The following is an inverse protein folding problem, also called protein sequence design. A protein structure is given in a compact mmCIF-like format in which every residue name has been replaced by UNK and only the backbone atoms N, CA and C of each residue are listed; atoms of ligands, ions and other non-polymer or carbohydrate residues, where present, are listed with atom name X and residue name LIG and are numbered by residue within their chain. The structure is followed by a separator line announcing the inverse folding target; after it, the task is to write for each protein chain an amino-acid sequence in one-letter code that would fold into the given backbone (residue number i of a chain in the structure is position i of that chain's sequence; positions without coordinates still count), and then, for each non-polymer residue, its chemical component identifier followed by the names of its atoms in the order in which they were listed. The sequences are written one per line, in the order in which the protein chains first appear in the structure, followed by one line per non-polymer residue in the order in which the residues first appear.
data_IF_217907346678
#
_entry.id   IF_217907346678
#
_cell.length_a   1.000
_cell.length_b   1.000
_cell.length_c   1.000
_cell.angle_alpha   90.00
_cell.angle_beta   90.00
_cell.angle_gamma   90.00
#
_symmetry.space_group_name_H-M   'P 1'
#
loop_
_entity.id
_entity.type
_entity.pdbx_description
1 polymer ?
#
# COMPACT_ATOMS: atom_id res chain seq x y z
N UNK A 1 40.49 15.12 17.07
CA UNK A 1 38.99 15.43 17.23
C UNK A 1 38.61 15.93 15.99
N UNK A 2 37.54 15.61 15.49
CA UNK A 2 36.32 16.08 14.05
C UNK A 2 36.02 17.25 15.35
N UNK A 3 35.93 18.59 14.57
CA UNK A 3 35.24 19.72 15.33
C UNK A 3 34.52 20.11 14.00
N UNK A 4 33.17 20.57 14.77
CA UNK A 4 32.05 20.96 14.11
C UNK A 4 32.25 22.63 13.96
N UNK A 5 32.58 23.28 12.12
CA UNK A 5 32.45 24.46 12.26
C UNK A 5 31.98 25.23 11.58
N UNK A 6 31.28 26.12 11.64
CA UNK A 6 30.37 27.39 11.12
C UNK A 6 31.17 28.00 10.50
N UNK A 7 30.63 28.24 8.91
CA UNK A 7 30.46 28.64 7.77
C UNK A 7 31.53 29.84 7.76
N UNK A 8 31.60 30.79 9.27
CA UNK A 8 32.43 32.09 9.09
C UNK A 8 33.78 31.51 9.35
N UNK A 9 33.64 30.80 10.35
CA UNK A 9 35.08 30.10 10.58
C UNK A 9 35.57 29.38 9.53
N UNK A 10 35.19 28.40 8.78
CA UNK A 10 35.26 28.09 7.75
C UNK A 10 35.90 29.11 6.22
N UNK A 11 35.56 30.11 6.41
CA UNK A 11 35.81 31.16 5.14
C UNK A 11 37.65 31.49 6.11
N UNK A 12 37.60 31.79 7.56
CA UNK A 12 38.28 32.43 7.95
C UNK A 12 40.22 31.39 7.77
N UNK A 13 39.53 30.19 7.87
CA UNK A 13 40.91 28.97 7.83
C UNK A 13 41.11 29.21 6.47
N UNK A 14 40.25 29.18 5.40
CA UNK A 14 40.85 29.21 4.03
C UNK A 14 41.81 30.13 3.97
N UNK A 15 41.78 31.59 4.60
CA UNK A 15 42.75 32.82 4.37
C UNK A 15 44.46 32.29 4.83
N UNK A 16 44.52 31.04 5.86
CA UNK A 16 45.59 30.49 5.97
C UNK A 16 46.25 29.41 5.53
N UNK A 17 46.17 29.58 4.43
CA UNK A 17 46.65 28.48 2.89
C UNK A 17 46.08 27.05 4.14
N UNK A 18 45.22 26.96 5.04
CA UNK A 18 45.00 25.18 5.31
C UNK A 18 44.62 24.24 4.29
N UNK A 19 44.79 23.09 3.90
CA UNK A 19 44.28 21.54 3.12
C UNK A 19 43.05 21.33 4.10
N UNK A 20 41.45 21.77 3.62
CA UNK A 20 40.52 21.61 4.36
C UNK A 20 39.64 20.71 3.84
N UNK A 21 39.36 19.23 4.20
CA UNK A 21 38.15 18.26 3.67
C UNK A 21 36.92 18.24 4.74
N UNK A 22 35.88 18.89 4.05
CA UNK A 22 34.52 18.63 4.45
C UNK A 22 34.00 17.46 4.54
N UNK A 23 32.95 17.41 4.91
CA UNK A 23 31.54 16.21 5.37
C UNK A 23 30.48 16.53 5.43
N UNK A 24 30.06 16.32 3.81
CA UNK A 24 28.55 16.91 3.95
C UNK A 24 27.56 15.43 4.50
N UNK A 25 26.56 15.80 5.52
CA UNK A 25 25.69 14.82 5.92
C UNK A 25 24.31 15.94 6.01
N UNK A 26 23.75 15.67 4.57
CA UNK A 26 22.29 15.57 4.62
C UNK A 26 21.33 14.33 5.53
N UNK A 27 20.14 14.31 6.00
CA UNK A 27 19.24 14.14 6.57
C UNK A 27 17.96 13.86 5.78
N UNK A 28 17.90 12.56 4.90
CA UNK A 28 16.15 12.68 4.23
C UNK A 28 15.48 12.18 5.24
N UNK A 29 14.57 13.07 5.95
CA UNK A 29 13.41 12.37 6.68
C UNK A 29 12.32 12.08 5.45
N UNK A 30 12.08 10.87 5.41
CA UNK A 30 11.72 10.24 4.51
C UNK A 30 10.20 10.48 5.49
N UNK A 31 9.29 10.58 5.18
CA UNK A 31 7.99 11.19 5.07
C UNK A 31 7.13 9.74 4.73
N UNK A 32 6.07 9.42 5.55
CA UNK A 32 5.90 7.72 5.58
C UNK A 32 5.63 7.05 4.32
N UNK A 33 6.88 5.79 4.84
CA UNK A 33 7.21 5.33 3.82
C UNK A 33 6.20 4.80 2.34
N UNK A 34 5.97 4.83 1.71
CA UNK A 34 5.17 4.42 0.91
C UNK A 34 4.80 2.80 0.85
N UNK A 35 3.70 2.20 0.65
CA UNK A 35 3.51 0.75 0.74
C UNK A 35 4.57 0.14 -0.38
N UNK A 36 4.51 0.59 -1.23
CA UNK A 36 4.92 0.44 -2.86
C UNK A 36 6.61 0.33 -2.32
N UNK A 37 7.22 0.85 -1.67
CA UNK A 37 8.64 0.77 -1.32
C UNK A 37 9.41 0.02 0.08
N UNK A 38 8.39 -0.76 0.54
CA UNK A 38 8.48 -2.28 1.79
C UNK A 38 9.36 -3.44 0.59
N UNK A 39 10.28 -3.21 1.07
CA UNK A 39 10.92 -4.45 0.12
C UNK A 39 10.37 -5.41 -0.12
N UNK A 40 9.50 -6.01 1.26
CA UNK A 40 8.27 -7.30 0.90
C UNK A 40 7.18 -6.72 -0.01
N UNK A 41 6.56 -6.06 -0.14
CA UNK A 41 5.56 -5.73 -1.51
C UNK A 41 6.37 -5.39 -2.67
N UNK A 42 7.45 -4.71 -2.79
CA UNK A 42 8.34 -5.17 -4.24
C UNK A 42 8.74 -6.75 -4.38
N UNK A 43 8.96 -7.40 -3.47
CA UNK A 43 9.43 -8.87 -4.10
C UNK A 43 8.43 -9.60 -4.34
N UNK A 44 7.11 -9.28 -4.07
CA UNK A 44 5.37 -10.01 -3.90
C UNK A 44 4.84 -9.03 -4.82
N UNK A 45 5.52 -7.92 -5.32
CA UNK A 45 4.29 -7.41 -6.25
C UNK A 45 3.30 -7.97 -6.72
N UNK A 46 3.29 -9.04 -7.55
CA UNK A 46 2.06 -10.14 -7.69
C UNK A 46 1.41 -10.05 -7.03
N UNK A 47 1.25 -10.22 -5.78
CA UNK A 47 0.24 -10.98 -4.46
C UNK A 47 -0.49 -9.28 -3.86
N UNK A 48 0.62 -8.36 -4.42
CA UNK A 48 -0.12 -6.75 -3.85
C UNK A 48 -0.22 -6.32 -4.79
N UNK A 49 -1.38 -6.24 -5.95
CA UNK A 49 -1.77 -5.47 -6.93
C UNK A 49 -2.72 -4.50 -6.25
N UNK A 50 -2.51 -3.68 -7.10
CA UNK A 50 -3.02 -2.33 -6.53
C UNK A 50 -4.43 -2.19 -6.35
N UNK A 51 -5.17 -2.78 -7.09
CA UNK A 51 -6.45 -3.70 -7.48
C UNK A 51 -6.71 -4.85 -7.47
N UNK A 52 -7.79 -5.61 -6.47
CA UNK A 52 -7.99 -6.51 -6.62
C UNK A 52 -9.02 -7.02 -7.67
N UNK A 53 -8.35 -7.53 -8.66
CA UNK A 53 -9.25 -7.90 -10.23
C UNK A 53 -9.70 -8.97 -10.22
N UNK A 54 -9.12 -10.34 -9.68
CA UNK A 54 -9.55 -11.59 -9.83
C UNK A 54 -10.22 -12.09 -8.80
N UNK A 55 -11.21 -13.40 -9.98
CA UNK A 55 -11.72 -14.22 -8.93
C UNK A 55 -10.67 -15.16 -8.89
N UNK A 56 -10.59 -15.62 -7.51
CA UNK A 56 -9.35 -16.79 -7.48
C UNK A 56 -9.22 -17.74 -8.34
N UNK A 57 -8.43 -17.40 -8.71
CA UNK A 57 -7.67 -18.60 -10.12
C UNK A 57 -8.36 -20.09 -9.55
N UNK A 58 -8.55 -20.39 -10.82
CA UNK A 58 -9.11 -22.16 -10.60
C UNK A 58 -8.30 -23.09 -9.68
N UNK A 59 -8.86 -23.29 -8.98
CA UNK A 59 -8.28 -24.43 -7.32
C UNK A 59 -8.50 -25.78 -7.59
N UNK A 60 -7.26 -26.27 -7.65
CA UNK A 60 -7.20 -27.78 -7.55
C UNK A 60 -8.25 -28.42 -7.22
N UNK A 61 -8.66 -27.57 -5.93
CA UNK A 61 -9.73 -28.01 -5.25
C UNK A 61 -11.13 -27.67 -4.68
N UNK A 62 -12.23 -28.19 -5.28
CA UNK A 62 -13.50 -27.32 -6.04
C UNK A 62 -13.89 -27.10 -4.14
N UNK A 63 -14.07 -26.09 -3.95
CA UNK A 63 -14.82 -25.49 -2.50
C UNK A 63 -16.23 -26.19 -3.07
N UNK A 64 -17.18 -27.24 -2.04
CA UNK A 64 -18.46 -27.61 -1.71
C UNK A 64 -19.12 -26.93 -0.55
N UNK A 65 -20.07 -26.31 -0.59
CA UNK A 65 -21.01 -25.62 0.92
C UNK A 65 -21.82 -27.23 1.42
N UNK A 66 -21.12 -28.30 2.32
CA UNK A 66 -21.94 -29.19 2.88
C UNK A 66 -22.73 -28.70 3.69
N UNK A 67 -24.13 -28.92 3.69
CA UNK A 67 -25.61 -28.45 4.46
C UNK A 67 -25.49 -29.70 5.39
N UNK A 68 -26.06 -29.22 6.48
CA UNK A 68 -26.01 -30.18 8.05
C UNK A 68 -27.17 -30.59 7.66
N UNK A 69 -27.69 -32.04 7.65
CA UNK A 69 -28.40 -32.76 7.47
C UNK A 69 -30.27 -32.41 7.76
N UNK A 70 -31.31 -32.03 6.94
CA UNK A 70 -32.36 -31.23 7.70
C UNK A 70 -32.10 -29.96 7.36
N UNK A 71 -30.75 -29.38 7.18
CA UNK A 71 -30.90 -27.69 6.84
C UNK A 71 -31.45 -27.57 5.86
N UNK A 72 -33.05 -26.48 5.34
CA UNK A 72 -33.38 -25.76 4.68
C UNK A 72 -32.58 -24.42 4.15
N UNK A 73 -33.00 -24.10 3.24
CA UNK A 73 -32.15 -22.88 2.41
C UNK A 73 -32.78 -21.91 3.38
N UNK A 74 -32.46 -20.75 2.84
CA UNK A 74 -32.96 -19.71 4.05
C UNK A 74 -32.84 -18.35 2.61
N UNK A 75 -34.17 -17.94 2.36
CA UNK A 75 -34.97 -16.36 1.74
C UNK A 75 -35.04 -15.40 2.58
N UNK A 76 -34.93 -14.59 2.71
CA UNK A 76 -35.13 -13.35 3.22
C UNK A 76 -35.30 -12.01 2.28
N UNK A 77 -36.29 -11.23 2.75
CA UNK A 77 -36.36 -9.90 1.88
C UNK A 77 -34.96 -8.93 2.04
N UNK A 78 -34.77 -8.25 0.98
CA UNK A 78 -33.66 -7.69 1.62
C UNK A 78 -33.52 -6.53 2.52
N UNK A 79 -32.69 -5.65 3.08
CA UNK A 79 -32.90 -4.31 3.92
C UNK A 79 -33.56 -3.34 3.21
N UNK A 80 -34.27 -2.67 4.11
CA UNK A 80 -33.84 -1.26 3.24
C UNK A 80 -32.98 0.18 3.08
N UNK A 81 -32.83 0.19 1.64
CA UNK A 81 -31.79 1.02 1.35
C UNK A 81 -31.98 2.50 0.82
N UNK A 82 -31.63 3.37 1.24
CA UNK A 82 -31.81 4.70 0.59
C UNK A 82 -31.28 4.68 -1.02
N UNK A 83 -31.85 5.51 -1.60
CA UNK A 83 -31.63 6.06 -3.26
C UNK A 83 -30.09 5.73 -3.69
N UNK A 84 -29.04 6.39 -2.63
CA UNK A 84 -27.58 6.48 -2.65
C UNK A 84 -27.01 5.22 -2.54
N UNK A 85 -27.31 4.75 -1.52
CA UNK A 85 -27.32 3.46 -1.30
C UNK A 85 -26.99 2.05 -2.60
N UNK A 86 -28.36 1.90 -2.94
CA UNK A 86 -28.73 1.46 -3.87
C UNK A 86 -28.48 1.83 -5.24
N UNK A 87 -28.00 3.37 -5.49
CA UNK A 87 -27.07 3.46 -6.70
C UNK A 87 -25.47 3.11 -6.80
N UNK A 88 -25.12 2.88 -5.39
CA UNK A 88 -23.38 2.65 -5.28
C UNK A 88 -23.66 1.25 -5.64
N UNK A 89 -24.60 0.44 -4.42
CA UNK A 89 -24.55 -1.10 -4.81
C UNK A 89 -24.66 -1.78 -6.06
N UNK A 90 -25.59 -1.28 -7.00
CA UNK A 90 -25.83 -1.28 -8.30
C UNK A 90 -24.24 -1.02 -9.30
N UNK A 91 -23.80 0.24 -8.77
CA UNK A 91 -22.24 0.21 -9.17
C UNK A 91 -21.29 -0.81 -9.12
N UNK A 92 -21.08 -1.05 -8.08
CA UNK A 92 -20.59 -2.24 -7.09
C UNK A 92 -20.74 -3.61 -8.08
N UNK A 93 -22.00 -3.64 -8.41
CA UNK A 93 -22.55 -5.11 -8.51
C UNK A 93 -22.34 -5.05 -10.50
N UNK A 94 -21.97 -4.19 -11.20
CA UNK A 94 -21.61 -3.66 -12.45
C UNK A 94 -20.58 -4.13 -12.68
N UNK A 95 -19.27 -3.45 -11.76
CA UNK A 95 -17.72 -3.80 -11.55
C UNK A 95 -17.40 -5.29 -11.13
N UNK A 96 -17.86 -5.76 -10.41
CA UNK A 96 -17.62 -7.17 -10.18
C UNK A 96 -18.44 -8.43 -11.07
N UNK A 97 -19.58 -7.89 -12.16
CA UNK A 97 -19.88 -8.74 -12.81
C UNK A 97 -19.15 -8.57 -14.34
N UNK A 98 -18.10 -7.19 -14.46
CA UNK A 98 -17.48 -7.13 -15.74
C UNK A 98 -16.03 -7.65 -15.26
N UNK A 99 -15.75 -7.57 -14.11
CA UNK A 99 -14.74 -8.55 -13.48
C UNK A 99 -14.31 -10.02 -13.95
N UNK A 100 -15.27 -10.83 -13.72
CA UNK A 100 -15.55 -12.05 -14.22
C UNK A 100 -15.16 -12.51 -15.54
#
# INVERSE_FOLDING_TARGET
DLQLMSGKDVAESLKEHAEMFMMFASLKLEGRVKMEELPIVCEFSDVFPKDVSDVPPEREVEFTIDLVPGTSLISMAPYRMSASELNELKKQLEELLEKR
#
